data_IF_508089198992
#
_entry.id   IF_508089198992
#
_cell.length_a   1.000
_cell.length_b   1.000
_cell.length_c   1.000
_cell.angle_alpha   90.00
_cell.angle_beta   90.00
_cell.angle_gamma   90.00
#
_symmetry.space_group_name_H-M   'P 1'
#
loop_
_entity.id
_entity.type
_entity.pdbx_description
1 polymer ?
#
# COMPACT_ATOMS: atom_id res chain seq x y z
N UNK A 1 1.86 -16.06 -3.57
CA UNK A 1 2.77 -14.54 -3.29
C UNK A 1 3.84 -13.96 -4.44
N UNK A 2 3.33 -13.16 -4.99
CA UNK A 2 4.33 -12.74 -5.83
C UNK A 2 5.54 -11.49 -5.23
N UNK A 3 6.79 -11.76 -5.63
CA UNK A 3 7.39 -11.01 -5.03
C UNK A 3 7.76 -9.72 -5.83
N UNK A 4 7.96 -8.53 -6.11
CA UNK A 4 8.44 -7.78 -6.94
C UNK A 4 9.53 -6.81 -6.48
N UNK A 5 10.75 -6.89 -7.89
CA UNK A 5 11.48 -6.17 -7.42
C UNK A 5 11.26 -4.15 -7.43
N UNK A 6 11.68 -3.78 -6.88
CA UNK A 6 11.54 -2.35 -7.06
C UNK A 6 13.04 -1.54 -6.70
N UNK A 7 12.91 -0.48 -7.38
CA UNK A 7 14.11 0.49 -7.42
C UNK A 7 13.73 1.19 -5.96
N UNK A 8 14.68 1.86 -5.31
CA UNK A 8 14.30 2.77 -4.20
C UNK A 8 13.03 4.07 -4.71
N UNK A 9 13.43 4.75 -5.57
CA UNK A 9 12.46 5.37 -6.35
C UNK A 9 11.19 4.80 -6.48
N UNK A 10 10.94 4.03 -6.51
CA UNK A 10 9.56 3.12 -7.01
C UNK A 10 8.97 2.47 -5.63
N UNK A 11 9.84 2.51 -4.44
CA UNK A 11 9.19 1.99 -3.14
C UNK A 11 8.94 2.64 -3.18
N UNK A 12 9.60 3.79 -2.76
CA UNK A 12 8.96 5.28 -2.34
C UNK A 12 7.68 5.92 -2.70
N UNK A 13 7.61 5.88 -4.12
CA UNK A 13 6.53 6.36 -4.65
C UNK A 13 5.21 5.28 -3.80
N UNK A 14 5.27 4.29 -4.03
CA UNK A 14 4.68 3.41 -3.70
C UNK A 14 4.24 3.48 -2.10
N UNK A 15 5.35 3.64 -1.51
CA UNK A 15 4.98 4.28 0.12
C UNK A 15 3.89 5.49 0.61
N UNK A 16 4.26 6.40 -0.63
CA UNK A 16 3.31 7.67 -0.29
C UNK A 16 1.98 7.45 -1.00
N UNK A 17 1.83 6.58 -2.05
CA UNK A 17 1.08 6.12 -2.78
C UNK A 17 -0.14 5.58 -1.84
N UNK A 18 0.42 4.58 -1.03
CA UNK A 18 -0.48 3.10 -0.19
C UNK A 18 -0.43 4.52 1.61
N UNK A 19 0.00 5.20 1.32
CA UNK A 19 -0.27 5.95 3.11
C UNK A 19 -1.02 7.10 2.40
N UNK A 20 -1.18 7.95 1.20
CA UNK A 20 -2.22 8.60 1.06
C UNK A 20 -3.22 7.86 0.67
N UNK A 21 -3.89 7.14 0.02
CA UNK A 21 -4.97 5.79 -0.09
C UNK A 21 -5.50 5.64 1.76
N UNK A 22 -4.31 5.43 2.47
CA UNK A 22 -4.90 5.08 3.57
C UNK A 22 -5.29 6.33 4.15
N UNK A 23 -5.09 7.44 3.96
CA UNK A 23 -5.74 8.52 4.59
C UNK A 23 -6.79 8.78 3.70
N UNK A 24 -6.81 8.88 2.90
CA UNK A 24 -8.52 8.96 2.08
C UNK A 24 -9.17 7.81 1.86
N UNK A 25 -9.03 6.60 2.86
CA UNK A 25 -9.73 6.29 3.33
C UNK A 25 -10.25 5.07 1.46
N UNK A 26 -9.43 5.07 1.00
CA UNK A 26 -9.78 3.77 -0.42
C UNK A 26 -10.43 2.81 -0.06
N UNK A 27 -9.60 1.92 0.62
CA UNK A 27 -10.14 0.94 0.70
C UNK A 27 -11.65 0.65 1.06
N UNK A 28 -11.84 1.36 2.02
CA UNK A 28 -13.32 1.74 2.67
C UNK A 28 -14.19 1.99 1.16
N UNK A 29 -14.02 2.77 0.70
CA UNK A 29 -15.19 3.24 -0.58
C UNK A 29 -14.93 2.51 -1.53
N UNK A 30 -13.88 1.79 -1.66
CA UNK A 30 -14.06 0.92 -2.67
C UNK A 30 -14.45 -0.99 -2.71
N UNK A 31 -15.06 -0.65 -1.50
CA UNK A 31 -15.16 -2.37 -0.74
C UNK A 31 -14.16 -3.31 -0.79
N UNK A 32 -12.89 -2.65 -0.84
CA UNK A 32 -11.95 -3.69 -0.52
C UNK A 32 -11.32 -4.12 0.87
N UNK A 33 -10.96 -5.13 0.61
CA UNK A 33 -10.27 -5.63 2.55
C UNK A 33 -9.73 -5.18 3.03
N UNK A 34 -9.93 -4.00 3.93
CA UNK A 34 -9.07 -3.30 4.63
C UNK A 34 -7.53 -4.65 5.10
N UNK A 35 -8.43 -5.38 5.68
CA UNK A 35 -7.14 -5.77 6.41
C UNK A 35 -5.97 -6.50 5.34
N UNK A 36 -6.52 -6.78 4.23
CA UNK A 36 -5.15 -6.90 3.35
C UNK A 36 -4.79 -5.67 2.64
N UNK A 37 -5.28 -4.44 3.01
CA UNK A 37 -4.61 -3.25 2.80
C UNK A 37 -3.84 -3.33 3.67
N UNK A 38 -3.98 -2.96 5.15
CA UNK A 38 -3.03 -3.07 6.65
C UNK A 38 -2.18 -3.75 6.16
N UNK A 39 -2.07 -5.11 5.66
CA UNK A 39 -1.38 -5.98 5.46
C UNK A 39 0.08 -5.30 4.24
N UNK A 40 -0.54 -4.69 3.56
CA UNK A 40 0.14 -3.56 2.52
C UNK A 40 0.93 -2.72 2.94
N UNK A 41 -0.01 -2.33 3.99
CA UNK A 41 0.76 -1.04 4.38
C UNK A 41 2.38 -1.50 5.25
N UNK A 42 2.02 -2.68 6.04
CA UNK A 42 2.73 -2.70 6.80
C UNK A 42 4.17 -3.66 6.19
N UNK A 43 3.99 -4.21 5.01
CA UNK A 43 5.16 -4.22 3.96
C UNK A 43 5.97 -3.73 3.22
N UNK A 44 5.49 -2.48 3.03
CA UNK A 44 5.84 -1.40 1.95
C UNK A 44 6.41 -0.39 2.98
N UNK A 45 6.46 -0.58 4.44
CA UNK A 45 6.62 0.84 5.54
C UNK A 45 7.75 0.13 6.22
N UNK A 46 7.88 -1.52 6.00
CA UNK A 46 9.67 -2.11 6.77
C UNK A 46 10.16 -1.45 6.24
#
# INVERSE_FOLDING_TARGET
MHKIELTDGQLEYIQELVMFGYEMEVPEQKGWDVQTYDNLVDEVMK
#
